data_IF_037503789591
#
_entry.id   IF_037503789591
#
_cell.length_a   1.000
_cell.length_b   1.000
_cell.length_c   1.000
_cell.angle_alpha   90.00
_cell.angle_beta   90.00
_cell.angle_gamma   90.00
#
_symmetry.space_group_name_H-M   'P 1'
#
loop_
_entity.id
_entity.type
_entity.pdbx_description
1 polymer ?
#
# COMPACT_ATOMS: atom_id res chain seq x y z
N UNK A 1 54.74 -3.26 -57.55
CA UNK A 1 54.88 -3.13 -56.12
C UNK A 1 54.23 -2.55 -55.44
N UNK A 2 54.53 -0.77 -56.18
CA UNK A 2 53.70 0.68 -55.63
C UNK A 2 51.94 0.21 -55.61
N UNK A 3 51.34 -0.44 -56.52
CA UNK A 3 49.88 -0.23 -56.45
C UNK A 3 49.30 -1.49 -55.21
N UNK A 4 50.23 -2.15 -55.31
CA UNK A 4 49.63 -3.85 -54.10
C UNK A 4 50.06 -3.34 -52.94
N UNK A 5 50.37 -2.15 -52.36
CA UNK A 5 50.64 -1.49 -51.58
C UNK A 5 49.28 -0.12 -51.02
N UNK A 6 49.26 0.37 -52.20
CA UNK A 6 47.88 1.25 -52.27
C UNK A 6 46.15 0.75 -51.91
N UNK A 7 46.57 -0.31 -53.00
CA UNK A 7 45.28 -1.26 -52.56
C UNK A 7 45.28 -2.11 -51.07
N UNK A 8 46.10 -2.55 -50.36
CA UNK A 8 45.91 -3.10 -48.94
C UNK A 8 45.63 -1.62 -48.19
N UNK A 9 46.43 -0.51 -48.14
CA UNK A 9 46.18 0.55 -47.51
C UNK A 9 45.17 1.13 -47.74
N UNK A 10 44.25 1.09 -48.38
CA UNK A 10 42.74 1.37 -48.88
C UNK A 10 41.50 0.69 -48.20
N UNK A 11 42.56 -1.06 -48.30
CA UNK A 11 41.78 -1.75 -47.63
C UNK A 11 41.87 -2.08 -46.25
N UNK A 12 42.65 -1.32 -45.37
CA UNK A 12 43.21 -0.87 -43.58
C UNK A 12 41.75 -0.14 -43.66
N UNK A 13 41.99 0.88 -44.45
CA UNK A 13 41.46 1.92 -44.16
C UNK A 13 39.91 1.73 -44.12
N UNK A 14 39.71 1.34 -45.15
CA UNK A 14 37.85 0.76 -45.48
C UNK A 14 37.32 -0.08 -44.11
N UNK A 15 38.45 -0.90 -43.74
CA UNK A 15 38.11 -1.81 -42.74
C UNK A 15 38.18 -1.04 -41.45
N UNK A 16 39.08 0.09 -40.77
CA UNK A 16 39.01 0.85 -39.94
C UNK A 16 37.71 1.39 -39.70
N UNK A 17 37.59 1.79 -40.55
CA UNK A 17 36.13 3.12 -41.10
C UNK A 17 35.24 2.10 -40.54
N UNK A 18 34.81 0.70 -40.71
CA UNK A 18 33.68 0.09 -41.11
C UNK A 18 33.23 -0.22 -39.53
N UNK A 19 34.59 -1.26 -39.10
CA UNK A 19 35.08 -1.20 -37.58
C UNK A 19 34.71 -0.13 -36.19
N UNK A 20 35.36 0.82 -36.51
CA UNK A 20 34.97 2.10 -35.94
C UNK A 20 33.67 3.02 -35.73
N UNK A 21 33.02 2.64 -37.22
CA UNK A 21 31.75 2.91 -37.29
C UNK A 21 30.34 1.93 -36.94
N UNK A 22 30.76 0.61 -36.84
CA UNK A 22 30.07 0.13 -35.85
C UNK A 22 30.23 0.06 -34.39
N UNK A 23 31.16 0.03 -34.12
CA UNK A 23 31.83 0.09 -32.55
C UNK A 23 31.07 1.12 -31.83
N UNK A 24 31.10 2.53 -32.16
CA UNK A 24 30.32 3.44 -31.85
C UNK A 24 28.61 3.64 -32.31
N UNK A 25 28.20 3.04 -33.48
CA UNK A 25 26.96 2.89 -33.89
C UNK A 25 25.81 2.01 -32.82
N UNK A 26 26.57 1.09 -33.05
CA UNK A 26 25.59 -0.23 -31.80
C UNK A 26 25.49 0.47 -29.97
N UNK A 27 26.03 1.10 -29.65
CA UNK A 27 26.16 1.68 -28.12
C UNK A 27 24.70 3.36 -28.43
N UNK A 28 25.52 3.80 -29.61
CA UNK A 28 24.67 4.62 -29.54
C UNK A 28 22.97 4.64 -29.70
N UNK A 29 22.74 3.90 -31.02
CA UNK A 29 21.20 2.89 -30.51
C UNK A 29 20.39 2.50 -29.69
N UNK A 30 21.39 1.47 -29.60
CA UNK A 30 20.97 0.57 -27.77
C UNK A 30 20.83 1.84 -26.92
N UNK A 31 21.23 3.00 -26.29
CA UNK A 31 20.91 3.98 -25.64
C UNK A 31 19.65 4.70 -25.45
N UNK A 32 19.56 5.45 -27.03
CA UNK A 32 18.57 5.99 -27.24
C UNK A 32 17.29 5.19 -27.54
N UNK A 33 17.25 4.27 -28.08
CA UNK A 33 16.48 2.60 -27.68
C UNK A 33 15.86 2.75 -26.32
N UNK A 34 16.66 2.49 -25.32
CA UNK A 34 16.63 2.37 -23.88
C UNK A 34 15.98 3.72 -23.57
N UNK A 35 16.43 4.63 -23.87
CA UNK A 35 15.54 5.81 -23.42
C UNK A 35 14.33 6.12 -23.77
N UNK A 36 14.47 5.45 -24.80
CA UNK A 36 12.54 5.73 -25.59
C UNK A 36 11.69 4.74 -24.96
N UNK A 37 12.38 3.99 -25.29
CA UNK A 37 11.35 2.67 -24.09
C UNK A 37 11.07 2.93 -22.64
N UNK A 38 11.84 3.77 -21.91
CA UNK A 38 11.53 4.27 -20.54
C UNK A 38 10.96 5.46 -20.56
N UNK A 39 11.02 6.32 -21.67
CA UNK A 39 10.12 7.31 -21.61
C UNK A 39 8.42 6.85 -21.80
N UNK A 40 8.15 5.96 -22.68
CA UNK A 40 7.07 5.55 -23.12
C UNK A 40 6.50 5.05 -21.43
N UNK A 41 7.49 4.28 -21.09
CA UNK A 41 6.91 3.13 -19.86
C UNK A 41 6.95 4.51 -18.87
N UNK A 42 7.44 5.48 -18.41
CA UNK A 42 6.84 6.45 -17.55
C UNK A 42 5.44 7.37 -17.44
N UNK A 43 5.41 7.43 -19.35
CA UNK A 43 4.52 8.28 -19.54
C UNK A 43 3.34 7.02 -19.36
N UNK A 44 3.51 6.15 -19.66
CA UNK A 44 2.47 4.82 -19.22
C UNK A 44 1.95 4.53 -17.82
N UNK A 45 3.23 4.85 -16.90
CA UNK A 45 3.12 4.45 -15.73
C UNK A 45 2.31 5.66 -14.89
N UNK A 46 2.50 6.77 -15.13
CA UNK A 46 1.60 8.48 -14.97
C UNK A 46 0.59 8.08 -15.52
N UNK A 47 0.20 7.82 -16.49
CA UNK A 47 -1.37 7.43 -17.10
C UNK A 47 -2.18 6.41 -16.24
N UNK A 48 -1.55 5.24 -15.88
CA UNK A 48 -2.14 4.08 -15.16
C UNK A 48 -2.41 4.87 -13.23
N UNK A 49 -1.07 5.41 -13.32
CA UNK A 49 -1.51 5.99 -11.64
C UNK A 49 -2.04 7.05 -11.86
N UNK A 50 -2.85 8.00 -12.91
CA UNK A 50 -3.65 9.30 -12.54
C UNK A 50 -4.78 8.33 -13.00
N UNK A 51 -4.96 7.28 -13.56
CA UNK A 51 -6.14 6.51 -14.08
C UNK A 51 -6.57 6.38 -12.20
N UNK A 52 -5.54 5.51 -11.85
CA UNK A 52 -6.08 4.73 -10.82
C UNK A 52 -6.47 5.53 -9.59
N UNK A 53 -5.91 7.05 -9.42
CA UNK A 53 -5.96 8.12 -8.43
C UNK A 53 -6.88 9.01 -8.77
N UNK A 54 -7.35 9.20 -9.94
CA UNK A 54 -8.44 10.33 -10.54
C UNK A 54 -9.71 9.63 -10.73
N UNK A 55 -9.71 8.63 -11.31
CA UNK A 55 -11.22 7.88 -11.56
C UNK A 55 -11.76 7.19 -10.80
N UNK A 56 -13.23 6.92 -10.92
CA UNK A 56 -13.89 6.42 -9.56
C UNK A 56 -14.04 4.74 -10.11
N UNK A 57 -13.78 4.72 -11.38
CA UNK A 57 -14.01 3.06 -11.93
C UNK A 57 -15.87 3.38 -12.42
N UNK A 58 -15.88 1.96 -13.29
CA UNK A 58 -17.09 1.67 -13.03
C UNK A 58 -17.54 0.33 -13.10
N UNK A 59 -18.95 -0.12 -12.42
CA UNK A 59 -19.66 1.23 -11.65
C UNK A 59 -19.06 2.11 -10.88
N UNK A 60 -19.79 3.29 -10.51
CA UNK A 60 -18.92 3.75 -9.62
C UNK A 60 -19.14 3.52 -8.23
N UNK A 61 -19.87 2.81 -7.53
CA UNK A 61 -19.87 2.50 -6.32
C UNK A 61 -19.50 1.08 -6.24
N UNK A 62 -18.67 0.58 -7.06
CA UNK A 62 -18.21 -1.23 -7.03
C UNK A 62 -17.53 -1.55 -5.65
N UNK A 63 -17.19 -0.56 -4.62
CA UNK A 63 -16.49 -0.82 -3.57
C UNK A 63 -17.84 -1.69 -2.87
N UNK A 64 -18.72 -0.97 -2.79
CA UNK A 64 -19.92 -1.57 -1.72
C UNK A 64 -20.58 -2.52 -2.37
N UNK A 65 -20.24 -2.91 -3.61
CA UNK A 65 -20.90 -4.04 -3.64
C UNK A 65 -20.21 -5.71 -3.31
N UNK A 66 -20.86 -6.28 -2.54
CA UNK A 66 -20.61 -7.78 -1.63
C UNK A 66 -20.27 -8.72 -2.98
N UNK A 67 -21.52 -9.05 -4.02
CA UNK A 67 -21.45 -9.89 -4.84
C UNK A 67 -20.12 -10.11 -5.37
N UNK A 68 -19.35 -9.36 -6.13
CA UNK A 68 -18.12 -9.28 -7.17
C UNK A 68 -17.34 -10.38 -6.35
N UNK A 69 -17.30 -10.59 -5.45
CA UNK A 69 -16.62 -11.76 -4.84
C UNK A 69 -16.98 -12.60 -4.45
N UNK A 70 -17.94 -12.91 -3.85
CA UNK A 70 -18.73 -14.16 -3.63
C UNK A 70 -19.09 -15.02 -4.50
N UNK A 71 -19.92 -13.93 -6.05
CA UNK A 71 -20.63 -14.91 -6.92
C UNK A 71 -20.17 -14.99 -7.71
N UNK A 72 -19.28 -14.05 -8.44
CA UNK A 72 -18.74 -13.86 -9.84
C UNK A 72 -17.69 -14.63 -9.88
N UNK A 73 -17.32 -15.40 -11.00
CA UNK A 73 -16.14 -15.67 -11.59
C UNK A 73 -15.28 -14.22 -11.73
N UNK A 74 -13.75 -14.89 -12.42
CA UNK A 74 -12.77 -13.75 -13.05
C UNK A 74 -13.54 -12.88 -14.56
N UNK A 75 -14.36 -14.44 -15.04
CA UNK A 75 -14.51 -13.58 -16.47
C UNK A 75 -16.15 -12.79 -15.70
N UNK A 76 -17.00 -13.10 -14.82
CA UNK A 76 -18.04 -12.56 -14.72
C UNK A 76 -17.66 -10.69 -13.84
N UNK A 77 -16.59 -10.80 -12.95
CA UNK A 77 -15.91 -9.52 -12.55
C UNK A 77 -15.77 -8.88 -13.56
N UNK A 78 -15.05 -9.25 -14.61
CA UNK A 78 -14.81 -8.29 -15.99
C UNK A 78 -15.71 -8.02 -17.09
N UNK A 79 -16.63 -8.67 -16.96
CA UNK A 79 -18.14 -7.73 -17.41
C UNK A 79 -18.80 -7.27 -16.55
N UNK A 80 -18.88 -7.21 -15.28
CA UNK A 80 -19.35 -6.36 -14.22
C UNK A 80 -18.40 -4.94 -14.30
N UNK A 81 -17.57 -5.09 -13.39
CA UNK A 81 -16.58 -4.25 -13.76
C UNK A 81 -15.76 -4.10 -15.04
N UNK A 82 -16.30 -2.84 -15.42
CA UNK A 82 -15.95 -2.06 -16.64
C UNK A 82 -14.51 -1.63 -16.98
N UNK A 83 -14.51 -1.23 -15.57
CA UNK A 83 -13.41 0.22 -15.53
C UNK A 83 -12.85 0.16 -14.23
N UNK A 84 -11.68 0.45 -13.87
CA UNK A 84 -11.23 0.30 -13.00
C UNK A 84 -10.48 2.22 -12.65
N UNK A 85 -10.73 2.23 -10.78
CA UNK A 85 -10.31 3.55 -9.97
C UNK A 85 -10.71 3.70 -8.81
N UNK A 86 -9.68 3.92 -8.13
CA UNK A 86 -9.84 4.04 -6.70
C UNK A 86 -10.78 5.16 -6.11
N UNK A 87 -10.78 6.42 -6.88
CA UNK A 87 -11.31 7.96 -6.76
C UNK A 87 -12.77 7.56 -5.60
N UNK A 88 -12.86 8.18 -4.69
CA UNK A 88 -14.02 8.47 -3.68
C UNK A 88 -14.92 9.47 -5.15
N UNK A 89 -15.85 9.17 -5.28
CA UNK A 89 -16.78 9.71 -6.23
C UNK A 89 -17.48 11.65 -5.16
N UNK A 90 -17.63 11.85 -6.13
CA UNK A 90 -17.74 13.89 -5.83
C UNK A 90 -16.87 14.32 -4.66
N UNK A 91 -15.62 13.65 -4.00
CA UNK A 91 -14.68 13.92 -3.25
C UNK A 91 -13.33 14.91 -4.18
N UNK A 92 -12.54 15.28 -3.28
CA UNK A 92 -11.54 16.18 -3.79
C UNK A 92 -10.46 14.94 -4.65
N UNK A 93 -9.51 15.51 -5.91
CA UNK A 93 -8.74 14.52 -6.32
C UNK A 93 -7.88 14.06 -5.32
N UNK A 94 -7.63 12.69 -5.53
CA UNK A 94 -6.83 12.23 -4.99
C UNK A 94 -7.36 11.37 -3.43
N UNK A 95 -8.53 11.56 -3.16
CA UNK A 95 -9.36 11.01 -1.81
C UNK A 95 -9.90 10.01 -2.48
N UNK A 96 -9.21 9.01 -2.29
CA UNK A 96 -9.27 7.35 -2.53
C UNK A 96 -10.85 6.82 -1.99
N UNK A 97 -11.52 6.36 -2.06
CA UNK A 97 -12.53 5.28 -1.96
C UNK A 97 -11.75 3.94 -0.72
N UNK A 98 -12.43 4.33 0.52
CA UNK A 98 -11.98 3.10 1.85
C UNK A 98 -12.21 1.83 1.44
N UNK A 99 -13.54 1.83 0.85
CA UNK A 99 -14.52 0.68 0.23
C UNK A 99 -13.99 -0.09 -0.86
N UNK A 100 -13.17 0.91 -1.69
CA UNK A 100 -12.74 0.28 -2.57
C UNK A 100 -10.79 -0.08 -2.96
N UNK A 101 -10.35 0.93 -1.64
CA UNK A 101 -9.32 0.30 -1.77
C UNK A 101 -8.89 -1.21 -0.39
N UNK A 102 -10.07 -1.37 0.18
CA UNK A 102 -9.59 -2.51 0.89
C UNK A 102 -9.56 -4.08 0.34
N UNK A 103 -10.70 -3.65 -1.20
CA UNK A 103 -10.91 -4.91 -1.98
C UNK A 103 -9.18 -5.31 -2.51
N UNK A 104 -8.07 -4.74 -2.78
CA UNK A 104 -6.55 -4.71 -3.01
C UNK A 104 -5.88 -5.38 -2.19
N UNK A 105 -6.38 -6.01 -1.19
CA UNK A 105 -5.35 -5.92 0.46
C UNK A 105 -6.08 -8.07 0.61
N UNK A 106 -5.15 -8.70 0.81
CA UNK A 106 -5.40 -10.30 0.93
C UNK A 106 -4.40 -10.85 1.73
N UNK A 107 -3.50 -10.24 2.44
CA UNK A 107 -2.53 -10.54 2.76
C UNK A 107 -2.28 -10.14 4.76
N UNK A 108 -3.39 -9.66 5.44
CA UNK A 108 -3.45 -9.59 6.49
C UNK A 108 -3.57 -10.63 7.72
N UNK A 109 -3.47 -11.57 7.16
CA UNK A 109 -3.84 -12.88 8.01
C UNK A 109 -5.21 -13.26 8.57
N UNK A 110 -6.11 -12.20 7.84
CA UNK A 110 -7.36 -12.84 7.26
C UNK A 110 -7.93 -12.91 6.00
N UNK A 111 -8.08 -13.77 5.27
CA UNK A 111 -8.61 -13.90 4.16
C UNK A 111 -10.01 -12.97 4.11
N UNK A 112 -9.71 -11.89 3.16
CA UNK A 112 -9.84 -10.55 2.88
C UNK A 112 -11.41 -11.38 1.61
N UNK A 113 -12.56 -11.30 1.88
CA UNK A 113 -13.79 -11.73 1.40
C UNK A 113 -13.95 -11.06 -0.12
N UNK A 114 -13.33 -9.77 0.27
CA UNK A 114 -13.78 -9.09 -0.71
C UNK A 114 -12.85 -8.45 -1.98
N UNK A 115 -11.53 -9.53 -2.07
CA UNK A 115 -10.42 -9.56 -2.23
C UNK A 115 -10.21 -9.48 -3.65
N UNK A 116 -10.27 -8.26 -4.64
CA UNK A 116 -10.31 -8.59 -6.00
C UNK A 116 -8.79 -9.02 -6.56
N UNK A 117 -8.57 -9.83 -6.91
CA UNK A 117 -7.23 -10.51 -7.70
C UNK A 117 -6.68 -9.54 -8.61
N UNK A 118 -5.11 -9.75 -8.37
CA UNK A 118 -4.39 -8.56 -9.58
C UNK A 118 -4.62 -8.72 -11.03
N UNK A 119 -5.05 -10.10 -11.45
CA UNK A 119 -4.92 -10.44 -12.93
C UNK A 119 -6.37 -9.82 -13.46
N UNK A 120 -7.37 -9.57 -12.42
CA UNK A 120 -8.36 -9.05 -13.17
C UNK A 120 -8.19 -7.37 -12.88
N UNK A 121 -7.48 -6.78 -12.05
CA UNK A 121 -6.84 -5.52 -12.29
C UNK A 121 -5.92 -4.88 -13.33
N UNK A 122 -5.19 -6.39 -13.76
CA UNK A 122 -3.82 -5.62 -14.79
C UNK A 122 -5.09 -5.78 -16.03
N UNK A 123 -5.88 -6.58 -16.12
CA UNK A 123 -6.66 -6.76 -17.51
C UNK A 123 -7.70 -5.30 -17.83
N UNK A 124 -8.51 -4.65 -16.58
CA UNK A 124 -9.36 -3.49 -16.42
C UNK A 124 -7.69 -2.27 -16.63
N UNK A 125 -7.23 -2.51 -16.27
CA UNK A 125 -6.36 -1.03 -16.39
C UNK A 125 -5.54 -1.54 -18.54
N UNK A 126 -5.77 -2.64 -18.72
CA UNK A 126 -5.51 -2.95 -20.05
C UNK A 126 -3.39 -3.33 -20.40
N UNK A 127 -3.25 -3.53 -19.23
CA UNK A 127 -1.77 -3.69 -18.95
C UNK A 127 -1.01 -5.56 -19.32
N UNK A 128 -2.90 -6.01 -19.19
CA UNK A 128 -1.94 -7.84 -19.35
C UNK A 128 -1.00 -8.38 -19.97
N UNK A 129 -0.62 -8.88 -19.89
CA UNK A 129 0.82 -9.50 -20.93
C UNK A 129 1.76 -8.94 -21.06
N UNK A 130 1.90 -7.36 -20.70
CA UNK A 130 2.92 -6.33 -21.49
C UNK A 130 3.39 -6.29 -20.20
N UNK A 131 2.93 -5.92 -18.98
CA UNK A 131 2.86 -4.77 -17.88
C UNK A 131 2.84 -5.60 -16.72
N UNK A 132 3.64 -5.70 -15.75
CA UNK A 132 3.38 -5.66 -14.01
C UNK A 132 2.83 -4.79 -13.55
N UNK A 133 2.34 -4.65 -12.20
CA UNK A 133 2.51 -3.13 -11.71
C UNK A 133 2.08 -3.80 -10.07
N UNK A 134 3.16 -2.87 -9.00
CA UNK A 134 3.13 -2.55 -7.47
C UNK A 134 2.00 -1.40 -7.31
N UNK A 135 1.37 -1.37 -6.10
CA UNK A 135 0.62 -0.45 -5.79
C UNK A 135 0.83 -0.51 -4.14
N UNK A 136 1.77 0.98 -3.60
CA UNK A 136 2.40 0.74 -2.34
C UNK A 136 1.76 1.98 -1.55
N UNK A 137 0.56 1.68 -0.24
CA UNK A 137 0.26 2.34 0.01
C UNK A 137 1.00 2.57 1.56
N UNK A 138 1.66 3.52 1.50
CA UNK A 138 2.33 3.77 3.04
C UNK A 138 1.65 4.81 3.73
N UNK A 139 1.52 4.93 5.28
CA UNK A 139 0.75 5.74 5.57
C UNK A 139 1.64 6.86 6.13
N UNK A 140 1.03 8.26 5.95
CA UNK A 140 1.71 9.56 5.76
C UNK A 140 2.60 9.49 7.19
N UNK A 141 2.22 9.02 8.64
CA UNK A 141 3.45 9.58 9.48
C UNK A 141 3.30 7.86 10.04
N UNK A 142 4.76 7.35 10.88
CA UNK A 142 5.10 6.27 11.18
C UNK A 142 4.85 6.47 12.94
N UNK A 143 4.03 5.92 13.17
CA UNK A 143 3.08 5.23 14.59
C UNK A 143 4.21 4.41 15.20
N UNK A 144 4.52 3.99 16.51
CA UNK A 144 5.02 3.00 17.39
C UNK A 144 3.99 3.01 18.62
N UNK A 145 3.74 1.47 19.03
CA UNK A 145 3.40 1.78 20.09
C UNK A 145 4.26 0.85 21.22
N UNK A 146 4.16 1.10 22.45
CA UNK A 146 4.64 0.45 23.42
C UNK A 146 3.68 0.06 24.47
N UNK A 147 3.26 -0.75 25.25
CA UNK A 147 2.66 -1.05 26.20
C UNK A 147 3.30 -1.73 27.27
N UNK A 148 2.93 -0.67 28.70
CA UNK A 148 3.42 -1.41 30.19
C UNK A 148 2.37 -1.22 30.87
N UNK A 149 2.13 -2.35 31.46
CA UNK A 149 0.93 -2.09 32.50
C UNK A 149 -0.20 -1.58 32.01
N UNK A 150 -0.65 -0.51 32.60
CA UNK A 150 -1.96 0.57 32.55
C UNK A 150 -1.74 1.16 31.25
N UNK A 151 -0.70 1.74 31.29
CA UNK A 151 0.19 3.01 30.18
C UNK A 151 0.26 2.20 28.72
N UNK A 152 -0.15 2.98 27.43
CA UNK A 152 0.21 3.02 26.47
C UNK A 152 1.22 4.38 25.95
N UNK A 153 2.32 4.19 25.61
CA UNK A 153 3.23 4.90 24.65
C UNK A 153 3.05 5.28 23.56
N UNK A 154 2.78 6.04 22.63
CA UNK A 154 2.84 6.25 21.44
C UNK A 154 4.23 7.37 20.80
N UNK A 155 4.57 6.78 20.06
CA UNK A 155 5.45 7.76 19.04
C UNK A 155 4.90 7.92 17.81
N UNK A 156 5.40 9.19 17.34
CA UNK A 156 4.54 9.98 16.45
C UNK A 156 6.20 10.50 15.44
N UNK A 157 6.78 10.05 14.34
CA UNK A 157 7.48 10.32 13.69
C UNK A 157 6.90 10.61 11.86
N UNK A 158 7.69 11.15 11.80
CA UNK A 158 8.40 10.95 10.06
C UNK A 158 8.36 10.03 9.34
N UNK A 159 8.23 9.47 8.27
CA UNK A 159 8.57 8.81 7.31
C UNK A 159 10.68 8.65 7.45
N UNK A 160 11.26 9.82 7.85
CA UNK A 160 12.79 9.92 7.97
C UNK A 160 12.84 9.57 9.55
N UNK A 161 12.21 9.56 10.18
CA UNK A 161 12.10 8.84 11.69
C UNK A 161 12.74 10.11 12.73
N UNK A 162 11.73 11.34 11.97
CA UNK A 162 12.06 12.51 12.93
C UNK A 162 11.01 12.84 13.39
N UNK A 163 10.87 12.82 14.73
CA UNK A 163 9.84 13.29 16.04
C UNK A 163 9.00 14.21 15.48
N UNK A 164 7.56 14.27 15.50
CA UNK A 164 6.65 15.25 15.62
C UNK A 164 6.21 15.69 16.72
N UNK A 165 6.33 16.78 17.23
CA UNK A 165 6.04 17.14 18.62
C UNK A 165 4.72 17.95 18.19
N UNK A 166 3.50 18.38 19.15
CA UNK A 166 2.61 18.15 19.56
C UNK A 166 1.31 18.04 18.25
N UNK A 167 1.71 16.35 18.16
CA UNK A 167 0.93 15.94 17.38
C UNK A 167 -0.56 15.92 18.14
N UNK A 168 -1.37 15.56 17.64
CA UNK A 168 -2.95 15.26 18.55
C UNK A 168 -3.23 13.61 18.34
N UNK A 169 -3.39 13.08 19.54
CA UNK A 169 -3.13 10.87 18.92
C UNK A 169 -4.47 11.37 20.24
N UNK A 170 -5.60 10.64 19.45
CA UNK A 170 -6.28 9.71 19.77
C UNK A 170 -6.18 8.57 19.96
N UNK A 171 -6.48 7.78 20.93
CA UNK A 171 -6.41 6.43 21.12
C UNK A 171 -7.96 5.51 21.66
N UNK A 172 -8.12 4.95 20.91
CA UNK A 172 -9.64 4.13 21.41
C UNK A 172 -9.23 2.68 21.80
N UNK A 173 -9.25 2.65 23.09
CA UNK A 173 -8.66 0.92 23.09
C UNK A 173 -9.83 0.00 23.74
N UNK A 174 -10.05 -1.12 22.87
CA UNK A 174 -10.95 -2.05 23.45
C UNK A 174 -10.40 -3.52 23.52
N UNK A 175 -10.62 -3.71 24.58
CA UNK A 175 -10.74 -5.00 25.64
C UNK A 175 -11.14 -5.82 25.93
N UNK A 176 -11.73 -7.34 26.23
CA UNK A 176 -12.31 -8.15 26.68
C UNK A 176 -11.77 -8.82 28.05
N UNK A 177 -12.64 -8.75 28.57
CA UNK A 177 -12.90 -8.97 30.33
C UNK A 177 -13.47 -10.13 30.52
N UNK A 178 -12.95 -11.28 31.41
CA UNK A 178 -13.74 -12.46 31.67
C UNK A 178 -14.37 -12.25 33.10
N UNK A 179 -15.68 -11.57 33.03
CA UNK A 179 -16.39 -11.89 34.48
C UNK A 179 -17.53 -12.55 34.79
N UNK A 180 -17.51 -13.47 36.02
CA UNK A 180 -18.36 -14.24 36.00
C UNK A 180 -18.56 -15.31 34.88
N UNK A 181 -17.26 -15.80 34.36
CA UNK A 181 -17.49 -16.59 32.92
C UNK A 181 -18.26 -16.54 32.22
N UNK A 182 -18.40 -14.94 31.87
CA UNK A 182 -18.85 -14.40 30.75
C UNK A 182 -17.79 -13.41 30.04
N UNK A 183 -17.60 -13.33 28.59
CA UNK A 183 -16.84 -12.44 28.22
C UNK A 183 -17.36 -10.83 27.79
N UNK A 184 -17.03 -9.89 28.15
CA UNK A 184 -17.36 -8.82 28.60
C UNK A 184 -16.57 -8.11 27.98
N UNK A 185 -16.99 -7.12 26.32
CA UNK A 185 -16.04 -6.07 25.32
C UNK A 185 -15.87 -4.70 26.40
N UNK A 186 -15.24 -4.68 26.53
CA UNK A 186 -14.53 -2.85 27.04
C UNK A 186 -14.40 -1.82 26.33
N UNK A 187 -14.58 -0.41 26.50
CA UNK A 187 -13.77 0.17 25.30
C UNK A 187 -13.12 1.54 26.60
N UNK A 188 -12.41 2.34 26.09
CA UNK A 188 -12.10 3.46 26.60
C UNK A 188 -10.87 4.37 25.67
N UNK A 189 -11.30 5.40 25.61
CA UNK A 189 -10.98 6.73 24.73
C UNK A 189 -9.90 7.60 24.97
N UNK A 190 -8.82 7.82 24.68
CA UNK A 190 -8.05 9.15 25.75
C UNK A 190 -7.29 9.77 24.54
N UNK A 191 -7.28 11.12 24.83
CA UNK A 191 -6.67 11.78 23.99
C UNK A 191 -5.22 12.61 24.62
N UNK A 192 -4.18 12.74 23.64
CA UNK A 192 -2.74 13.21 24.09
C UNK A 192 -2.31 14.33 23.37
N UNK A 193 -1.11 14.99 23.55
CA UNK A 193 -0.18 15.64 22.58
C UNK A 193 0.80 14.85 23.03
N UNK A 194 1.89 14.92 21.43
CA UNK A 194 3.09 14.43 21.99
C UNK A 194 3.66 15.77 22.29
N UNK A 195 4.50 15.29 23.02
CA UNK A 195 6.06 15.64 23.66
C UNK A 195 7.40 16.42 22.66
N UNK A 196 8.18 16.72 22.67
CA UNK A 196 9.17 17.62 21.92
C UNK A 196 10.13 16.11 21.46
N UNK A 197 9.78 15.05 21.84
CA UNK A 197 10.34 13.88 21.40
C UNK A 197 9.63 12.76 20.85
N UNK A 198 8.47 13.49 20.05
CA UNK A 198 7.30 12.95 19.15
C UNK A 198 6.68 11.75 19.82
N UNK A 199 6.39 11.97 21.07
CA UNK A 199 5.92 10.94 22.19
C UNK A 199 4.80 11.48 23.07
N UNK A 200 4.28 10.68 23.03
CA UNK A 200 2.82 10.41 24.35
C UNK A 200 2.32 9.33 24.93
N UNK A 201 2.13 9.40 25.95
CA UNK A 201 1.89 8.12 27.29
C UNK A 201 0.30 8.68 28.00
N UNK A 202 -0.23 7.38 27.38
CA UNK A 202 -1.94 7.09 28.06
C UNK A 202 -2.04 6.51 29.06
N UNK A 203 -2.79 6.49 29.83
CA UNK A 203 -3.40 5.90 31.04
C UNK A 203 -4.77 5.52 30.94
N UNK A 204 -4.66 4.30 30.82
CA UNK A 204 -5.99 3.45 31.19
C UNK A 204 -6.99 3.06 32.53
N UNK A 205 -7.86 2.56 32.49
CA UNK A 205 -8.45 1.90 33.56
C UNK A 205 -8.04 0.32 34.04
N UNK A 206 -7.93 0.31 33.06
CA UNK A 206 -7.27 -1.22 33.00
C UNK A 206 -5.85 -1.56 32.67
N UNK A 207 -5.41 -2.79 33.48
CA UNK A 207 -4.64 -3.08 32.94
C UNK A 207 -3.69 -4.18 31.32
N UNK A 208 -3.66 -3.24 30.73
CA UNK A 208 -3.37 -3.62 29.09
C UNK A 208 -2.43 -5.06 28.53
N UNK A 209 -0.91 -4.57 29.80
CA UNK A 209 -0.42 -5.64 29.20
C UNK A 209 -0.51 -7.43 29.76
N UNK A 210 -1.70 -7.39 30.85
CA UNK A 210 -2.05 -8.39 31.20
C UNK A 210 -2.95 -9.29 30.61
N UNK A 211 -3.30 -8.47 29.72
CA UNK A 211 -4.26 -9.16 28.45
C UNK A 211 -4.17 -9.82 27.17
N UNK A 212 -2.73 -9.67 26.74
CA UNK A 212 -2.05 -10.11 25.53
C UNK A 212 -2.17 -11.32 25.02
N UNK A 213 -2.90 -12.48 26.08
CA UNK A 213 -2.57 -13.91 25.71
C UNK A 213 -4.18 -14.73 25.68
N UNK A 214 -4.58 -14.64 26.46
CA UNK A 214 -6.57 -15.71 26.77
C UNK A 214 -7.71 -14.15 26.78
N UNK A 215 -7.53 -12.82 26.43
CA UNK A 215 -8.74 -11.69 27.08
C UNK A 215 -8.25 -10.67 25.63
N UNK A 216 -7.20 -10.53 25.00
CA UNK A 216 -6.73 -9.66 23.73
C UNK A 216 -7.35 -8.29 24.20
N UNK A 217 -6.81 -7.28 23.17
CA UNK A 217 -6.83 -5.90 24.00
C UNK A 217 -6.48 -5.66 22.24
N UNK A 218 -7.21 -4.46 21.57
CA UNK A 218 -6.35 -4.18 20.52
C UNK A 218 -6.78 -2.24 20.67
N UNK A 219 -6.03 -1.89 19.95
CA UNK A 219 -5.89 -0.23 19.85
C UNK A 219 -5.78 0.85 18.62
N UNK A 220 -7.20 1.30 18.62
CA UNK A 220 -6.93 2.41 17.06
C UNK A 220 -6.96 3.59 17.60
N UNK A 221 -5.59 3.89 16.93
CA UNK A 221 -4.50 5.10 17.09
C UNK A 221 -5.06 6.11 15.72
N UNK A 222 -5.76 7.09 16.09
CA UNK A 222 -5.96 8.30 15.20
C UNK A 222 -4.77 9.18 15.84
N UNK A 223 -3.84 10.15 14.44
CA UNK A 223 -2.57 11.12 14.59
C UNK A 223 -3.15 11.68 13.43
N UNK A 224 -3.29 13.05 14.18
CA UNK A 224 -3.56 14.77 13.40
C UNK A 224 -2.62 15.44 13.42
N UNK A 225 -1.93 15.81 12.36
CA UNK A 225 -0.08 16.88 12.77
C UNK A 225 -0.63 17.28 11.76
N UNK A 226 -0.88 18.77 11.70
CA UNK A 226 -1.23 19.96 11.35
C UNK A 226 -2.18 19.52 9.80
N UNK A 227 -2.87 18.65 10.03
CA UNK A 227 -3.87 18.25 8.85
C UNK A 227 -3.02 16.73 8.19
N UNK A 228 -2.26 16.64 8.07
CA UNK A 228 -1.74 14.93 8.11
C UNK A 228 -2.41 14.35 9.20
N UNK A 229 -3.37 13.51 8.55
CA UNK A 229 -4.37 12.37 9.32
C UNK A 229 -3.48 11.06 9.45
N UNK A 230 -3.57 10.16 9.90
CA UNK A 230 -2.89 9.07 9.75
C UNK A 230 -3.91 7.89 11.29
N UNK A 231 -4.23 7.24 10.56
CA UNK A 231 -4.85 5.90 11.96
C UNK A 231 -3.33 4.46 11.68
N UNK A 232 -3.84 4.05 13.12
CA UNK A 232 -2.69 2.68 13.15
C UNK A 232 -3.02 1.74 13.76
N UNK A 233 -3.46 0.85 13.81
CA UNK A 233 -4.17 -0.35 14.37
C UNK A 233 -3.03 -1.14 15.24
N UNK A 234 -3.13 -1.39 16.44
CA UNK A 234 -2.15 -2.32 17.34
C UNK A 234 -2.65 -3.65 18.19
N UNK A 235 -2.86 -4.65 17.44
CA UNK A 235 -3.47 -5.38 18.73
C UNK A 235 -2.32 -6.03 19.76
N UNK A 236 -2.64 -6.27 21.04
CA UNK A 236 -1.28 -7.35 21.79
C UNK A 236 -1.68 -8.79 21.40
N UNK A 237 -2.69 -8.91 21.11
CA UNK A 237 -2.99 -10.91 20.71
C UNK A 237 -4.01 -10.69 19.64
N UNK A 238 -3.68 -11.90 18.66
CA UNK A 238 -4.45 -12.38 17.81
C UNK A 238 -5.98 -12.73 17.99
N UNK A 239 -6.48 -12.17 19.16
CA UNK A 239 -7.50 -12.82 20.08
C UNK A 239 -8.62 -11.85 19.32
N UNK A 240 -8.01 -10.36 19.34
CA UNK A 240 -8.99 -9.24 18.85
C UNK A 240 -8.54 -9.01 17.47
N UNK A 241 -8.96 -8.79 16.87
CA UNK A 241 -8.78 -8.31 15.42
C UNK A 241 -9.79 -6.82 14.84
N UNK A 242 -9.44 -5.53 15.20
CA UNK A 242 -10.06 -4.77 14.87
C UNK A 242 -9.78 -4.16 13.34
N UNK A 243 -10.90 -3.89 12.80
CA UNK A 243 -10.54 -2.85 11.40
C UNK A 243 -11.86 -2.35 11.34
N UNK A 244 -11.42 -0.64 10.55
CA UNK A 244 -12.12 0.35 10.29
C UNK A 244 -12.56 -0.06 9.22
N UNK A 245 -14.11 0.59 8.70
CA UNK A 245 -13.75 0.74 7.11
C UNK A 245 -15.52 1.62 6.95
N UNK A 246 -14.95 2.50 7.08
CA UNK A 246 -15.35 3.99 6.71
C UNK A 246 -16.32 4.36 8.38
N UNK A 247 -17.81 4.06 8.25
CA UNK A 247 -18.43 4.28 9.81
C UNK A 247 -18.22 3.19 11.08
N UNK A 248 -17.95 1.90 9.93
CA UNK A 248 -18.01 0.82 10.86
C UNK A 248 -16.68 0.22 11.42
N UNK A 249 -16.88 0.29 12.89
CA UNK A 249 -15.19 -1.19 13.47
C UNK A 249 -16.04 -2.20 13.37
N UNK A 250 -15.67 -3.22 12.48
CA UNK A 250 -15.80 -4.47 12.81
C UNK A 250 -14.48 -4.83 13.71
N UNK A 251 -15.18 -6.08 14.83
CA UNK A 251 -14.35 -6.98 15.84
C UNK A 251 -14.64 -7.93 15.58
N UNK A 252 -13.51 -8.69 15.37
CA UNK A 252 -13.39 -10.58 15.25
C UNK A 252 -12.66 -10.86 16.51
N UNK A 253 -13.61 -11.83 17.23
CA UNK A 253 -13.09 -12.08 18.58
C UNK A 253 -13.41 -13.61 18.64
N UNK A 254 -12.21 -14.29 18.39
CA UNK A 254 -12.36 -15.96 18.76
C UNK A 254 -13.39 -16.67 18.10
N UNK A 255 -13.23 -15.73 16.23
CA UNK A 255 -14.64 -16.71 16.09
C UNK A 255 -16.07 -16.21 16.07
N UNK A 256 -16.51 -15.18 16.85
CA UNK A 256 -17.34 -14.88 16.99
C UNK A 256 -16.66 -12.72 16.31
N UNK A 257 -17.88 -12.43 15.29
CA UNK A 257 -17.57 -11.29 14.91
C UNK A 257 -19.14 -10.26 15.13
N UNK A 258 -18.27 -8.99 15.54
CA UNK A 258 -19.32 -7.63 15.54
C UNK A 258 -19.00 -6.30 15.25
N UNK A 259 -19.96 -5.69 14.74
CA UNK A 259 -19.94 -4.48 14.06
C UNK A 259 -20.34 -3.30 15.25
N UNK A 260 -19.76 -2.71 15.23
CA UNK A 260 -19.63 -1.28 16.10
C UNK A 260 -20.04 0.14 15.17
N UNK A 261 -21.40 1.08 15.33
CA UNK A 261 -21.03 1.94 14.52
C UNK A 261 -20.31 3.16 14.90
N UNK A 262 -19.42 3.96 14.35
CA UNK A 262 -18.92 4.64 15.28
C UNK A 262 -19.71 6.40 14.81
N UNK A 263 -20.27 6.66 15.59
CA UNK A 263 -21.18 8.50 15.50
C UNK A 263 -20.33 9.60 14.94
N UNK A 264 -19.14 9.45 15.15
CA UNK A 264 -18.49 10.50 14.97
C UNK A 264 -17.20 10.09 13.59
N UNK A 265 -16.49 11.34 12.86
CA UNK A 265 -15.76 10.79 11.81
C UNK A 265 -14.62 10.18 11.31
N UNK A 266 -15.28 9.17 10.88
CA UNK A 266 -14.36 8.06 10.44
C UNK A 266 -13.93 8.17 9.12
N UNK A 267 -12.43 8.74 9.12
CA UNK A 267 -11.79 8.90 8.05
C UNK A 267 -10.34 8.01 8.23
N UNK A 268 -10.49 6.94 7.54
CA UNK A 268 -8.79 6.56 7.72
C UNK A 268 -8.74 4.97 8.01
N UNK A 269 -9.09 4.22 6.45
CA UNK A 269 -8.77 2.39 6.41
C UNK A 269 -7.31 2.71 7.04
N UNK A 270 -6.81 1.50 8.34
CA UNK A 270 -5.33 1.11 8.29
C UNK A 270 -5.12 -0.28 8.13
N UNK A 271 -4.33 -0.45 7.20
CA UNK A 271 -3.66 -1.49 7.06
C UNK A 271 -2.41 -1.04 6.05
N UNK A 272 -1.37 -1.52 6.80
CA UNK A 272 0.10 -1.33 5.66
C UNK A 272 0.20 -2.18 4.15
N UNK A 273 -0.42 -1.76 3.55
CA UNK A 273 -0.23 -3.31 2.14
C UNK A 273 -0.17 -2.91 0.79
N UNK A 274 1.31 -4.04 0.53
CA UNK A 274 1.74 -3.71 -0.92
C UNK A 274 1.12 -4.64 -1.89
N UNK A 275 0.28 -4.23 -2.66
CA UNK A 275 -0.23 -4.84 -3.93
C UNK A 275 1.25 -5.56 -4.84
N UNK A 276 0.72 -6.60 -5.42
CA UNK A 276 1.51 -6.91 -6.81
C UNK A 276 0.66 -7.52 -7.65
N UNK A 277 0.66 -7.46 -9.16
CA UNK A 277 0.60 -8.05 -9.93
C UNK A 277 1.98 -8.61 -10.70
N UNK A 278 1.49 -9.93 -11.51
CA UNK A 278 2.51 -10.35 -12.53
C UNK A 278 3.47 -9.19 -12.99
N UNK A 279 4.86 -8.73 -12.45
CA UNK A 279 5.86 -8.35 -13.04
C UNK A 279 6.45 -8.53 -14.30
N UNK A 280 7.06 -8.00 -15.13
CA UNK A 280 7.82 -9.11 -16.46
C UNK A 280 8.86 -7.63 -16.41
N UNK A 281 9.88 -8.04 -15.98
CA UNK A 281 11.53 -6.95 -16.78
C UNK A 281 12.16 -6.80 -17.94
N UNK A 282 11.08 -6.11 -18.57
CA UNK A 282 11.55 -5.38 -19.81
C UNK A 282 13.09 -4.71 -19.83
N UNK A 283 13.04 -3.32 -18.96
CA UNK A 283 14.04 -2.49 -18.65
C UNK A 283 15.81 -2.46 -18.28
N UNK A 284 16.00 -3.71 -18.03
CA UNK A 284 17.18 -4.61 -17.37
C UNK A 284 17.82 -3.65 -16.06
N UNK A 285 16.89 -2.79 -15.21
CA UNK A 285 17.29 -2.14 -14.07
C UNK A 285 17.60 -0.60 -13.98
N UNK A 286 17.52 -0.05 -15.24
CA UNK A 286 18.10 1.29 -15.31
C UNK A 286 16.79 2.74 -15.04
N UNK A 287 15.50 2.40 -14.99
CA UNK A 287 14.75 3.52 -14.57
C UNK A 287 14.29 3.51 -13.10
N UNK A 288 14.12 4.84 -12.85
CA UNK A 288 14.25 5.00 -11.26
C UNK A 288 12.92 4.76 -10.45
N UNK A 289 11.68 5.02 -11.77
CA UNK A 289 10.11 4.88 -11.07
C UNK A 289 9.75 4.13 -10.87
N UNK A 290 10.64 2.88 -11.53
CA UNK A 290 10.15 1.30 -11.82
C UNK A 290 11.04 0.25 -10.46
N UNK A 291 10.69 -0.07 -9.58
CA UNK A 291 11.10 -0.70 -8.82
C UNK A 291 10.84 -2.15 -9.16
N UNK A 292 12.14 -2.56 -9.74
CA UNK A 292 12.40 -3.33 -10.11
C UNK A 292 13.19 -4.56 -9.37
N UNK A 293 12.34 -5.83 -9.40
CA UNK A 293 13.02 -7.20 -8.54
C UNK A 293 14.14 -7.72 -9.25
N UNK A 294 15.54 -7.19 -9.20
CA UNK A 294 16.81 -7.60 -9.68
C UNK A 294 17.42 -7.80 -8.61
N UNK A 295 17.78 -9.67 -8.43
CA UNK A 295 18.42 -10.26 -7.45
C UNK A 295 19.47 -9.85 -6.73
N UNK A 296 19.12 -9.76 -5.68
CA UNK A 296 20.56 -9.72 -4.54
C UNK A 296 19.49 -10.54 -3.44
N UNK A 297 20.12 -11.31 -2.95
CA UNK A 297 20.06 -11.88 -1.31
C UNK A 297 20.96 -11.50 -0.38
N UNK A 298 20.79 -10.23 0.15
CA UNK A 298 21.27 -10.15 1.58
C UNK A 298 19.98 -9.54 2.68
N UNK A 299 19.67 -10.05 3.59
CA UNK A 299 19.48 -9.76 5.00
C UNK A 299 20.44 -8.17 5.36
N UNK A 300 19.44 -7.16 5.74
CA UNK A 300 19.60 -6.53 7.09
C UNK A 300 18.33 -6.52 7.76
#
# INVERSE_FOLDING_TARGET
MHVLYEYLFVCLIAFLIINTSVATLLPLIDIHLSQTEEYQLEKLAERIFDKILLTPGHPYNWGEDIRINQTLTEDEMLQYLKDFGLAKVGASPYVLDANKVIRLENGSGIDNLYYIPPKVISKLLGIEGKYGFQISIIPALNITTEVSGNTLTVGVYSQEKVPLPASEVTVYAIWVDKKEGKDVLNNETRIAKTDWNGKCTLSFSANLEGKGKQEGASFIIYVNFYGIRTVYISSLSQTILASISEKYLAIEYIGDGGALHLESDPLLVAFPNIFYGEITNETKGESTWVINKGSKSYKV
#
